data_IF_721950573546
#
_entry.id   IF_721950573546
#
_cell.length_a   1.000
_cell.length_b   1.000
_cell.length_c   1.000
_cell.angle_alpha   90.00
_cell.angle_beta   90.00
_cell.angle_gamma   90.00
#
_symmetry.space_group_name_H-M   'P 1'
#
loop_
_entity.id
_entity.type
_entity.pdbx_description
1 polymer ?
#
# COMPACT_ATOMS: atom_id res chain seq x y z
N UNK A 1 -24.74 9.30 20.00
CA UNK A 1 -23.54 9.90 20.26
C UNK A 1 -22.06 8.93 20.34
N UNK A 2 -22.42 8.24 21.99
CA UNK A 2 -21.53 7.27 22.15
C UNK A 2 -20.84 6.33 21.33
N UNK A 3 -21.69 6.03 20.83
CA UNK A 3 -21.66 4.85 19.70
C UNK A 3 -20.51 5.18 18.39
N UNK A 4 -20.96 6.13 17.87
CA UNK A 4 -20.28 6.94 16.47
C UNK A 4 -19.23 7.35 16.94
N UNK A 5 -18.83 8.00 18.30
CA UNK A 5 -16.98 8.13 18.39
C UNK A 5 -16.33 6.94 18.49
N UNK A 6 -17.25 6.08 18.96
CA UNK A 6 -16.76 4.43 18.90
C UNK A 6 -16.15 3.74 17.98
N UNK A 7 -16.78 4.27 16.67
CA UNK A 7 -16.71 3.72 15.49
C UNK A 7 -15.63 4.56 14.28
N UNK A 8 -15.44 5.89 14.62
CA UNK A 8 -14.62 6.67 14.67
C UNK A 8 -13.47 6.58 15.13
N UNK A 9 -13.12 6.33 15.92
CA UNK A 9 -11.69 5.88 16.59
C UNK A 9 -11.04 4.51 16.39
N UNK A 10 -12.68 3.26 15.84
CA UNK A 10 -12.06 2.41 15.46
C UNK A 10 -11.48 2.28 13.90
N UNK A 11 -12.24 2.77 13.22
CA UNK A 11 -11.81 3.02 12.16
C UNK A 11 -10.41 4.19 12.05
N UNK A 12 -9.94 5.26 12.62
CA UNK A 12 -8.82 5.72 12.41
C UNK A 12 -7.50 4.91 13.18
N UNK A 13 -8.12 3.81 14.30
CA UNK A 13 -6.81 2.92 14.51
C UNK A 13 -6.67 1.82 13.13
N UNK A 14 -7.54 1.48 12.79
CA UNK A 14 -7.65 0.70 11.61
C UNK A 14 -6.84 1.49 10.36
N UNK A 15 -6.93 3.02 9.93
CA UNK A 15 -6.26 3.07 8.98
C UNK A 15 -4.75 3.81 9.04
N UNK A 16 -4.22 3.73 10.42
CA UNK A 16 -2.89 3.68 11.60
C UNK A 16 -2.40 2.54 11.19
N UNK A 17 -3.45 1.44 11.76
CA UNK A 17 -2.69 0.11 11.31
C UNK A 17 -2.41 -0.22 9.84
N UNK A 18 -3.41 0.46 9.06
CA UNK A 18 -3.18 -0.32 7.22
C UNK A 18 -1.81 0.68 7.23
N UNK A 19 -1.33 1.57 7.39
CA UNK A 19 0.09 2.10 6.84
C UNK A 19 1.01 1.23 7.03
N UNK A 20 0.88 0.48 8.48
CA UNK A 20 2.02 -0.30 8.69
C UNK A 20 2.22 -1.86 8.15
N UNK A 21 1.06 -2.10 7.56
CA UNK A 21 0.55 -3.53 6.50
C UNK A 21 1.83 -3.47 5.60
N UNK A 22 3.15 -4.35 5.81
CA UNK A 22 3.93 -3.80 4.55
C UNK A 22 3.68 -4.35 3.25
N UNK A 23 4.21 -3.73 2.33
CA UNK A 23 3.91 -4.03 0.74
C UNK A 23 5.30 -5.10 0.62
N UNK A 24 4.70 -5.89 -0.03
CA UNK A 24 5.49 -7.21 0.00
C UNK A 24 6.99 -7.42 -0.48
N UNK A 25 7.87 -6.36 -0.45
CA UNK A 25 9.09 -6.39 -0.61
C UNK A 25 10.01 -7.24 0.39
N UNK A 26 10.21 -8.60 0.15
CA UNK A 26 11.22 -9.49 0.65
C UNK A 26 11.54 -8.98 1.93
N UNK A 27 11.11 -9.69 3.05
CA UNK A 27 11.43 -9.34 4.51
C UNK A 27 12.83 -9.89 4.32
N UNK A 28 13.94 -8.61 4.82
CA UNK A 28 15.11 -8.54 4.65
C UNK A 28 15.47 -9.39 5.99
N UNK A 29 15.93 -10.56 5.50
CA UNK A 29 16.56 -12.03 6.53
C UNK A 29 18.10 -11.75 6.52
N UNK A 30 18.76 -12.45 7.70
CA UNK A 30 20.12 -11.78 7.55
C UNK A 30 20.97 -12.95 6.49
N UNK A 31 20.32 -13.80 5.94
CA UNK A 31 21.11 -14.42 4.61
C UNK A 31 20.21 -13.45 3.71
N UNK A 32 19.68 -13.19 3.92
CA UNK A 32 18.96 -12.05 2.38
C UNK A 32 19.90 -11.10 2.45
N UNK A 33 20.43 -10.05 3.44
CA UNK A 33 20.76 -8.74 3.69
C UNK A 33 22.07 -9.92 2.52
N UNK A 34 23.00 -10.98 3.08
CA UNK A 34 24.08 -11.10 2.37
C UNK A 34 23.90 -11.76 1.18
N UNK A 35 22.74 -11.74 0.84
CA UNK A 35 22.32 -12.86 -0.91
C UNK A 35 22.86 -13.98 -1.11
N UNK A 36 22.25 -14.55 -0.04
CA UNK A 36 22.20 -16.10 0.30
C UNK A 36 21.58 -16.77 0.29
N UNK A 37 20.44 -16.37 -0.19
CA UNK A 37 19.16 -16.33 0.17
C UNK A 37 18.48 -18.12 -0.31
N UNK A 38 20.02 -18.84 -0.89
CA UNK A 38 19.26 -20.65 -1.30
C UNK A 38 20.64 -21.20 -1.28
N UNK A 39 21.97 -20.49 -0.33
CA UNK A 39 22.62 -21.04 -0.53
C UNK A 39 23.10 -22.05 0.91
N UNK A 40 22.85 -23.65 0.67
CA UNK A 40 22.77 -24.95 1.06
C UNK A 40 23.67 -24.75 2.55
N UNK A 41 24.98 -24.27 2.16
CA UNK A 41 26.00 -24.16 3.35
C UNK A 41 25.74 -22.87 4.06
N UNK A 42 25.47 -21.67 3.80
CA UNK A 42 24.37 -20.97 4.59
C UNK A 42 23.64 -21.38 6.03
N UNK A 43 22.90 -22.20 5.19
CA UNK A 43 21.57 -22.51 5.89
C UNK A 43 21.74 -23.85 6.48
N UNK A 44 22.65 -24.40 6.24
CA UNK A 44 23.21 -25.29 7.07
C UNK A 44 23.89 -24.96 8.62
N UNK A 45 24.84 -24.24 8.09
CA UNK A 45 25.28 -23.45 9.53
C UNK A 45 24.29 -22.17 10.02
N UNK A 46 23.09 -22.08 9.64
CA UNK A 46 22.35 -21.50 10.25
C UNK A 46 21.50 -22.58 11.04
N UNK A 47 21.18 -23.42 10.45
CA UNK A 47 20.22 -25.08 11.13
C UNK A 47 21.62 -25.31 12.19
N UNK A 48 22.74 -25.49 12.03
CA UNK A 48 23.64 -26.15 13.30
C UNK A 48 23.68 -24.71 14.27
N UNK A 49 23.88 -23.81 14.05
CA UNK A 49 23.54 -22.36 14.95
C UNK A 49 22.16 -22.68 16.12
N UNK A 50 21.36 -23.52 14.85
CA UNK A 50 19.57 -23.15 15.66
C UNK A 50 19.33 -24.32 16.39
N UNK A 51 20.15 -25.77 16.04
CA UNK A 51 20.18 -27.11 17.06
C UNK A 51 21.12 -27.26 18.17
N UNK A 52 22.06 -26.05 18.03
CA UNK A 52 23.11 -25.91 19.13
C UNK A 52 22.73 -25.45 20.45
N UNK A 53 22.41 -26.19 21.57
CA UNK A 53 21.76 -25.72 22.86
C UNK A 53 22.77 -24.95 23.83
N UNK A 54 24.15 -24.67 23.51
CA UNK A 54 24.73 -23.57 24.05
C UNK A 54 25.06 -22.07 22.86
N UNK A 55 25.02 -22.38 21.75
CA UNK A 55 24.85 -21.19 21.00
C UNK A 55 23.50 -20.31 20.81
N UNK A 56 22.26 -21.47 20.28
CA UNK A 56 21.10 -20.92 20.35
C UNK A 56 20.32 -20.13 21.12
N UNK A 57 20.84 -20.06 22.39
CA UNK A 57 19.93 -19.18 23.64
C UNK A 57 18.79 -19.87 23.96
N UNK A 58 18.18 -21.12 23.30
CA UNK A 58 16.73 -21.71 23.57
C UNK A 58 17.26 -22.63 24.27
N UNK A 59 17.88 -23.67 23.85
CA UNK A 59 18.67 -25.28 24.67
C UNK A 59 18.29 -25.78 23.27
N UNK A 60 17.61 -27.21 24.48
CA UNK A 60 18.24 -28.35 23.16
C UNK A 60 16.75 -28.37 22.66
N UNK A 61 15.73 -27.99 22.90
CA UNK A 61 14.13 -27.73 22.52
C UNK A 61 13.78 -28.06 20.67
N UNK A 62 14.32 -27.47 20.30
CA UNK A 62 14.67 -27.34 18.81
C UNK A 62 14.91 -28.87 18.56
N UNK A 63 16.03 -29.66 18.63
CA UNK A 63 16.67 -30.67 18.82
C UNK A 63 15.81 -31.71 19.50
N UNK A 64 14.95 -31.54 20.60
CA UNK A 64 14.39 -32.26 20.97
C UNK A 64 12.86 -32.63 19.71
N UNK A 65 12.38 -31.34 19.71
CA UNK A 65 11.47 -31.44 18.98
C UNK A 65 11.78 -32.08 17.15
N UNK A 66 12.98 -32.49 16.68
CA UNK A 66 13.72 -33.02 15.74
C UNK A 66 13.16 -34.57 15.93
N UNK A 67 13.97 -34.79 16.78
CA UNK A 67 14.01 -36.05 17.44
C UNK A 67 12.55 -36.62 17.72
N UNK A 68 11.96 -36.10 18.50
CA UNK A 68 10.52 -35.96 18.52
C UNK A 68 9.63 -36.31 17.28
N UNK A 69 10.26 -36.38 16.08
CA UNK A 69 9.31 -36.47 14.64
C UNK A 69 9.85 -37.69 13.99
N UNK A 70 10.45 -38.32 14.66
CA UNK A 70 11.32 -39.56 14.17
C UNK A 70 11.39 -40.94 15.14
N UNK A 71 11.21 -40.66 15.92
CA UNK A 71 11.57 -41.33 17.61
C UNK A 71 9.99 -41.10 18.02
N UNK A 72 9.53 -42.23 18.77
CA UNK A 72 8.88 -42.63 19.31
C UNK A 72 8.83 -42.59 20.86
N UNK A 73 10.04 -42.90 21.03
CA UNK A 73 10.83 -42.51 22.43
C UNK A 73 10.69 -41.48 23.23
N UNK A 74 11.00 -40.87 24.35
CA UNK A 74 11.07 -40.31 25.29
C UNK A 74 12.47 -39.79 25.66
N UNK A 75 13.37 -39.11 24.44
CA UNK A 75 14.49 -38.94 24.25
C UNK A 75 15.12 -38.00 24.33
N UNK A 76 14.52 -36.70 25.71
CA UNK A 76 14.10 -35.56 25.86
C UNK A 76 15.84 -35.43 26.22
N UNK A 77 16.54 -34.41 25.34
CA UNK A 77 17.47 -34.15 25.74
C UNK A 77 17.48 -32.95 26.44
N UNK A 78 18.54 -32.88 27.97
CA UNK A 78 18.84 -31.54 28.89
C UNK A 78 20.23 -31.05 28.18
N UNK A 79 20.17 -30.01 29.37
CA UNK A 79 21.09 -28.82 28.89
C UNK A 79 22.47 -29.84 29.54
N UNK A 80 22.34 -30.96 30.22
CA UNK A 80 23.36 -31.67 30.83
C UNK A 80 23.93 -32.67 29.57
N UNK A 81 23.41 -33.06 28.62
CA UNK A 81 24.06 -33.74 27.78
C UNK A 81 24.83 -33.02 26.93
N UNK A 82 25.72 -34.05 26.85
CA UNK A 82 27.41 -33.39 25.61
C UNK A 82 26.72 -33.58 24.11
N UNK A 83 26.73 -32.58 23.58
CA UNK A 83 26.00 -32.40 22.27
C UNK A 83 27.26 -31.56 21.77
N UNK A 84 27.46 -32.12 20.67
CA UNK A 84 28.65 -31.86 19.28
C UNK A 84 28.18 -31.58 18.04
N UNK A 85 27.98 -30.72 17.19
CA UNK A 85 27.29 -30.42 15.99
C UNK A 85 28.35 -29.83 15.49
N UNK A 86 28.77 -31.08 14.39
CA UNK A 86 29.79 -30.50 13.25
C UNK A 86 29.56 -30.08 12.00
N UNK A 87 29.64 -29.23 11.38
CA UNK A 87 29.52 -28.60 10.06
C UNK A 87 30.51 -28.76 9.05
N UNK A 88 29.94 -29.80 7.61
CA UNK A 88 30.83 -30.13 6.89
C UNK A 88 31.76 -31.28 7.23
N UNK A 89 31.64 -32.05 7.77
CA UNK A 89 32.04 -32.97 8.66
C UNK A 89 32.77 -34.37 7.32
N UNK A 90 34.16 -33.81 7.39
CA UNK A 90 34.81 -35.20 6.11
C UNK A 90 34.60 -36.38 6.88
N UNK A 91 34.86 -36.96 6.18
CA UNK A 91 34.48 -38.51 6.36
C UNK A 91 35.90 -39.39 5.94
N UNK A 92 36.09 -40.63 6.08
CA UNK A 92 37.53 -41.54 5.47
C UNK A 92 37.61 -41.41 4.34
N UNK A 93 36.44 -41.06 3.12
CA UNK A 93 36.30 -41.17 1.77
C UNK A 93 36.61 -39.97 1.43
N UNK A 94 37.32 -38.99 2.29
CA UNK A 94 37.49 -37.84 1.46
C UNK A 94 35.53 -36.63 1.46
N UNK A 95 34.91 -37.56 1.24
CA UNK A 95 33.28 -37.05 1.28
C UNK A 95 32.99 -36.60 2.70
N UNK A 96 32.32 -35.11 2.47
CA UNK A 96 31.30 -34.29 3.30
C UNK A 96 29.86 -34.41 3.59
N UNK A 97 29.66 -34.63 5.01
CA UNK A 97 27.97 -34.57 5.59
C UNK A 97 28.37 -33.29 5.67
N UNK A 98 26.64 -32.74 5.38
CA UNK A 98 26.28 -31.03 5.82
C UNK A 98 26.63 -30.75 7.35
N UNK A 99 25.68 -31.84 8.31
CA UNK A 99 25.89 -31.59 9.21
C UNK A 99 25.88 -33.03 10.17
N UNK A 100 26.94 -33.39 11.46
CA UNK A 100 26.79 -34.20 11.98
C UNK A 100 27.20 -34.25 13.27
N UNK A 101 25.99 -34.57 13.98
CA UNK A 101 25.77 -34.27 15.54
C UNK A 101 26.04 -35.62 16.57
N UNK A 102 26.74 -35.52 17.75
CA UNK A 102 27.24 -36.80 18.45
C UNK A 102 25.87 -36.51 19.87
N UNK A 103 25.43 -37.30 20.21
CA UNK A 103 24.78 -36.46 21.49
C UNK A 103 25.61 -37.96 22.09
N UNK A 104 26.35 -37.54 23.69
CA UNK A 104 26.76 -38.31 24.57
C UNK A 104 27.82 -39.67 24.15
N UNK A 105 28.15 -39.73 22.42
CA UNK A 105 28.61 -40.69 22.32
C UNK A 105 27.98 -41.83 21.93
N UNK A 106 26.39 -42.06 22.23
CA UNK A 106 25.52 -42.41 22.48
C UNK A 106 24.68 -42.76 20.62
N UNK A 107 24.26 -41.46 20.14
CA UNK A 107 23.89 -41.09 19.13
C UNK A 107 24.19 -40.47 17.96
N UNK A 108 24.24 -41.09 17.15
CA UNK A 108 24.61 -39.99 16.07
C UNK A 108 24.16 -39.50 14.79
N UNK A 109 23.85 -38.03 14.58
CA UNK A 109 22.90 -38.20 13.47
C UNK A 109 23.67 -37.24 12.85
N UNK A 110 23.51 -37.78 11.36
CA UNK A 110 24.13 -36.93 10.02
C UNK A 110 22.61 -36.64 8.97
N UNK A 111 23.29 -34.86 8.91
CA UNK A 111 21.81 -34.34 7.91
C UNK A 111 22.46 -33.93 7.27
N UNK A 112 21.91 -34.50 6.08
CA UNK A 112 22.15 -33.63 4.86
C UNK A 112 21.00 -32.79 3.79
N UNK A 113 21.60 -31.86 3.72
CA UNK A 113 20.97 -30.82 3.45
C UNK A 113 20.70 -30.36 1.98
N UNK A 114 19.30 -30.04 1.23
CA UNK A 114 19.34 -30.00 -0.23
C UNK A 114 18.44 -28.81 -0.69
N UNK A 115 18.59 -27.73 -0.94
CA UNK A 115 17.50 -26.57 -1.07
C UNK A 115 16.98 -27.14 -2.52
N UNK A 116 17.67 -27.12 -3.44
CA UNK A 116 17.07 -27.34 -4.88
C UNK A 116 17.73 -28.61 -5.48
N UNK A 117 18.99 -28.85 -5.08
CA UNK A 117 19.46 -29.90 -5.89
C UNK A 117 18.94 -31.44 -5.49
N UNK A 118 18.82 -31.92 -6.45
CA UNK A 118 18.59 -33.61 -6.24
C UNK A 118 20.19 -34.39 -5.77
N UNK A 119 19.61 -35.40 -5.52
CA UNK A 119 20.97 -36.02 -4.72
C UNK A 119 21.91 -36.64 -5.52
N UNK A 120 23.21 -36.65 -5.80
CA UNK A 120 24.30 -37.57 -6.34
C UNK A 120 24.27 -38.72 -6.20
N UNK A 121 24.35 -39.53 -6.87
CA UNK A 121 24.52 -40.80 -6.87
C UNK A 121 25.08 -41.68 -6.04
N UNK A 122 24.32 -42.55 -5.38
CA UNK A 122 25.16 -42.84 -3.98
C UNK A 122 25.61 -42.56 -2.86
N UNK A 123 25.42 -41.03 -2.72
CA UNK A 123 25.91 -40.17 -1.80
C UNK A 123 25.49 -40.45 -0.40
N UNK A 124 24.39 -40.54 -0.45
CA UNK A 124 23.48 -41.17 1.45
C UNK A 124 24.05 -42.23 1.60
N UNK A 125 24.03 -43.36 0.76
CA UNK A 125 24.06 -44.29 0.77
C UNK A 125 25.65 -44.85 1.27
N UNK A 126 26.70 -44.11 0.51
CA UNK A 126 28.27 -43.83 1.25
C UNK A 126 28.69 -43.35 2.54
N UNK A 127 27.58 -42.34 2.83
CA UNK A 127 27.55 -41.91 4.12
C UNK A 127 27.12 -42.59 4.91
N UNK A 128 26.16 -42.94 5.54
CA UNK A 128 25.58 -43.85 6.61
C UNK A 128 26.64 -45.16 6.80
N UNK A 129 27.50 -45.93 6.07
CA UNK A 129 28.10 -46.68 5.77
C UNK A 129 30.09 -46.12 6.28
N UNK A 130 29.94 -44.98 5.56
CA UNK A 130 31.45 -44.86 6.55
C UNK A 130 31.15 -44.31 7.94
N UNK A 131 29.66 -43.30 8.14
CA UNK A 131 29.81 -43.04 9.50
C UNK A 131 29.27 -44.44 10.66
N UNK A 132 28.66 -45.16 10.47
CA UNK A 132 29.04 -46.57 11.04
C UNK A 132 30.38 -47.29 11.36
N UNK A 133 31.13 -46.87 9.95
CA UNK A 133 32.37 -47.57 10.39
C UNK A 133 33.68 -46.58 11.49
N UNK A 134 33.27 -45.45 11.35
CA UNK A 134 33.70 -44.94 11.91
C UNK A 134 33.36 -44.67 13.54
N UNK A 135 31.91 -44.86 14.03
CA UNK A 135 31.54 -44.74 15.32
C UNK A 135 31.47 -45.64 15.78
N UNK A 136 31.43 -46.51 15.16
CA UNK A 136 30.94 -48.03 15.48
C UNK A 136 29.57 -48.52 15.65
N UNK A 137 28.87 -49.84 15.59
CA UNK A 137 27.99 -50.31 15.30
C UNK A 137 27.15 -50.54 16.44
N UNK A 138 27.74 -50.61 17.89
CA UNK A 138 27.74 -49.97 19.33
C UNK A 138 26.19 -48.84 19.28
N UNK A 139 26.56 -47.98 18.44
CA UNK A 139 25.87 -46.79 18.32
C UNK A 139 24.51 -46.46 17.98
N UNK A 140 23.39 -45.77 17.99
CA UNK A 140 22.32 -45.32 17.46
C UNK A 140 22.36 -44.58 16.41
N UNK A 141 21.72 -44.55 15.50
CA UNK A 141 21.58 -43.96 14.29
C UNK A 141 20.64 -43.39 13.73
N UNK A 142 21.24 -41.84 13.87
CA UNK A 142 19.42 -40.83 13.09
C UNK A 142 19.90 -40.12 11.35
N UNK A 143 20.26 -40.53 10.48
CA UNK A 143 20.07 -40.70 9.29
C UNK A 143 19.05 -39.29 8.28
N UNK A 144 18.91 -38.25 8.43
CA UNK A 144 18.08 -36.99 7.98
C UNK A 144 18.59 -36.37 6.53
N UNK A 145 17.39 -36.59 5.47
CA UNK A 145 17.90 -36.08 4.23
C UNK A 145 16.43 -34.99 4.24
N UNK A 146 17.07 -33.75 4.68
CA UNK A 146 16.53 -32.43 4.92
C UNK A 146 16.24 -32.16 3.19
N UNK A 147 14.98 -31.67 2.54
CA UNK A 147 14.73 -31.61 1.80
C UNK A 147 13.51 -30.48 1.14
N UNK A 148 13.31 -29.25 -0.05
CA UNK A 148 12.03 -28.34 -0.29
C UNK A 148 10.77 -29.17 -0.32
N UNK A 149 11.13 -30.07 -1.25
CA UNK A 149 9.82 -31.30 -1.60
C UNK A 149 9.95 -32.42 -1.28
N UNK A 150 10.21 -33.01 -0.23
CA UNK A 150 9.94 -34.64 0.63
C UNK A 150 10.21 -35.21 -0.54
N UNK A 151 11.58 -34.72 -1.28
CA UNK A 151 12.55 -35.98 -2.37
C UNK A 151 13.10 -37.26 -1.06
N UNK A 152 12.70 -37.99 -1.53
CA UNK A 152 13.44 -39.44 -1.25
C UNK A 152 15.18 -39.10 -1.13
N UNK A 153 16.19 -40.00 -0.05
CA UNK A 153 17.16 -40.00 -0.19
C UNK A 153 17.38 -41.75 -1.27
N UNK A 154 18.39 -41.65 -1.92
CA UNK A 154 18.93 -43.06 -2.78
C UNK A 154 18.94 -44.39 -1.79
N UNK A 155 19.50 -43.71 -0.36
CA UNK A 155 19.57 -44.77 0.64
C UNK A 155 18.45 -44.87 1.49
N UNK A 156 17.70 -45.86 1.37
CA UNK A 156 16.77 -46.26 2.73
C UNK A 156 16.70 -46.06 3.93
N UNK A 157 17.94 -45.72 4.50
CA UNK A 157 18.89 -45.49 5.54
C UNK A 157 18.30 -43.90 6.12
N UNK A 158 18.37 -43.12 4.81
CA UNK A 158 18.18 -41.79 5.55
C UNK A 158 16.50 -41.69 5.35
N UNK A 159 16.27 -41.41 6.08
CA UNK A 159 14.45 -40.55 6.57
C UNK A 159 14.18 -39.33 6.28
N UNK A 160 13.88 -39.15 5.41
CA UNK A 160 12.89 -37.68 4.76
C UNK A 160 12.53 -36.72 5.59
N UNK A 161 13.19 -35.55 6.03
CA UNK A 161 12.32 -33.92 6.21
C UNK A 161 11.95 -33.13 5.64
N UNK A 162 10.87 -32.72 5.02
CA UNK A 162 11.11 -30.83 4.77
C UNK A 162 11.27 -30.15 5.30
N UNK A 163 11.55 -29.27 4.51
CA UNK A 163 11.55 -27.84 4.97
C UNK A 163 10.91 -27.29 5.89
N UNK A 164 9.07 -27.70 5.49
CA UNK A 164 8.10 -27.31 5.71
C UNK A 164 7.60 -27.98 7.28
N UNK A 165 8.00 -29.02 7.37
CA UNK A 165 8.34 -30.05 8.49
C UNK A 165 9.17 -29.35 9.99
N UNK A 166 10.16 -29.40 8.84
CA UNK A 166 11.08 -28.63 9.90
C UNK A 166 10.59 -27.47 10.65
N UNK A 167 10.38 -26.45 9.83
CA UNK A 167 9.53 -25.10 10.02
C UNK A 167 8.57 -25.13 11.40
N UNK A 168 7.52 -26.40 10.70
CA UNK A 168 6.53 -26.47 11.84
C UNK A 168 6.70 -26.99 13.18
N UNK A 169 8.13 -27.89 13.51
CA UNK A 169 8.63 -28.15 14.45
C UNK A 169 9.20 -27.26 15.44
N UNK A 170 10.06 -26.49 14.87
CA UNK A 170 10.65 -25.44 15.24
C UNK A 170 9.73 -24.13 15.54
N UNK A 171 8.24 -24.31 14.92
CA UNK A 171 7.49 -23.24 15.85
C UNK A 171 7.10 -23.85 16.57
N UNK A 172 6.64 -25.01 16.86
CA UNK A 172 6.24 -25.41 18.77
C UNK A 172 7.19 -25.46 19.50
N UNK A 173 8.22 -24.97 19.43
CA UNK A 173 9.24 -24.65 20.47
C UNK A 173 8.62 -23.55 21.44
N UNK A 174 8.89 -23.70 22.30
CA UNK A 174 7.93 -23.19 24.00
C UNK A 174 9.48 -22.61 24.55
N UNK A 175 9.51 -21.23 24.26
CA UNK A 175 10.70 -20.50 25.19
C UNK A 175 10.24 -19.07 25.59
N UNK A 176 10.74 -18.55 26.37
CA UNK A 176 11.25 -17.59 26.92
C UNK A 176 11.88 -15.90 25.83
N UNK A 177 11.27 -15.62 25.09
CA UNK A 177 11.87 -14.70 24.91
C UNK A 177 12.67 -13.51 24.97
N UNK A 178 12.39 -13.06 26.30
CA UNK A 178 12.45 -12.19 27.31
C UNK A 178 14.42 -12.93 27.93
N UNK A 179 14.58 -13.88 28.05
CA UNK A 179 15.33 -14.60 28.66
C UNK A 179 16.56 -14.14 27.83
N UNK A 180 16.75 -14.15 26.09
CA UNK A 180 17.74 -13.86 25.19
C UNK A 180 17.34 -13.46 24.05
N UNK A 181 16.67 -11.89 24.16
CA UNK A 181 16.58 -11.20 22.91
C UNK A 181 16.68 -11.38 21.32
N UNK A 182 18.24 -11.38 21.75
CA UNK A 182 19.12 -11.46 20.63
C UNK A 182 19.43 -12.73 19.76
N UNK A 183 19.08 -13.42 21.09
CA UNK A 183 19.28 -14.96 20.22
C UNK A 183 17.95 -15.70 19.42
N UNK A 184 16.70 -15.60 20.52
CA UNK A 184 15.78 -15.42 20.03
C UNK A 184 15.38 -14.61 18.71
N UNK A 185 15.93 -13.47 18.31
CA UNK A 185 15.54 -12.78 17.33
C UNK A 185 16.39 -13.21 16.22
N UNK A 186 17.65 -14.34 16.06
CA UNK A 186 18.23 -14.90 15.26
C UNK A 186 17.46 -16.17 15.17
N UNK A 187 16.59 -16.90 15.62
CA UNK A 187 15.83 -17.83 15.68
C UNK A 187 14.61 -17.97 15.17
N UNK A 188 13.94 -16.51 15.52
CA UNK A 188 12.80 -16.41 14.52
C UNK A 188 13.07 -15.87 12.92
N UNK A 189 14.36 -15.37 12.90
CA UNK A 189 14.75 -14.86 11.50
C UNK A 189 15.29 -15.88 10.81
N UNK A 190 16.08 -17.17 11.33
CA UNK A 190 16.15 -18.34 10.20
C UNK A 190 14.50 -19.15 9.93
N UNK A 191 13.44 -19.08 10.93
CA UNK A 191 12.15 -19.61 10.65
C UNK A 191 11.51 -18.69 9.22
N UNK A 192 11.83 -17.05 9.43
CA UNK A 192 11.05 -16.27 8.32
C UNK A 192 12.26 -16.87 6.94
N UNK A 193 13.49 -17.18 7.19
CA UNK A 193 13.84 -17.23 6.06
C UNK A 193 13.45 -18.67 5.68
N UNK A 194 13.38 -19.78 5.75
CA UNK A 194 12.63 -20.69 5.07
C UNK A 194 11.56 -20.80 5.06
N UNK A 195 10.62 -19.88 5.73
CA UNK A 195 8.95 -19.88 4.90
C UNK A 195 8.99 -18.60 3.78
N UNK A 196 10.03 -17.60 4.13
CA UNK A 196 10.04 -16.87 2.62
C UNK A 196 10.33 -17.27 1.56
N UNK A 197 11.69 -17.89 1.82
CA UNK A 197 12.69 -17.72 0.75
C UNK A 197 12.59 -19.45 0.13
N UNK A 198 13.13 -20.42 1.13
CA UNK A 198 12.74 -21.72 0.69
C UNK A 198 11.17 -22.62 0.43
N UNK A 199 10.08 -22.36 1.49
CA UNK A 199 8.94 -22.86 1.28
C UNK A 199 8.06 -22.19 0.12
N UNK A 200 7.92 -20.66 -0.27
CA UNK A 200 7.42 -20.15 -1.24
C UNK A 200 7.58 -20.91 -2.63
N UNK A 201 6.62 -21.60 -2.69
CA UNK A 201 6.79 -22.01 -4.26
C UNK A 201 5.72 -21.03 -5.36
N UNK A 202 6.25 -20.98 -6.17
CA UNK A 202 5.82 -19.35 -6.97
C UNK A 202 4.33 -19.67 -6.90
N UNK A 203 3.28 -19.86 -6.48
CA UNK A 203 1.97 -19.57 -6.19
C UNK A 203 1.84 -17.81 -5.98
N UNK A 204 1.18 -17.61 -7.20
CA UNK A 204 -0.03 -16.87 -7.22
C UNK A 204 -0.02 -16.06 -5.37
N UNK A 205 0.57 -15.59 -4.99
CA UNK A 205 0.98 -14.71 -3.17
C UNK A 205 -1.08 -13.31 -3.51
N UNK A 206 -1.77 -13.71 -3.13
CA UNK A 206 -2.43 -12.22 -2.74
C UNK A 206 -1.82 -11.96 -1.58
N UNK A 207 -1.68 -10.26 -1.73
CA UNK A 207 -1.03 -9.44 -1.06
C UNK A 207 -2.25 -9.19 -0.06
N UNK A 208 -1.47 -9.30 1.35
CA UNK A 208 -3.30 -9.14 2.89
C UNK A 208 -3.70 -8.14 2.45
N UNK A 209 -3.57 -6.81 1.83
CA UNK A 209 -4.27 -5.92 1.55
C UNK A 209 -5.52 -6.63 0.55
N UNK A 210 -4.90 -7.34 -0.37
CA UNK A 210 -6.00 -7.84 -1.21
C UNK A 210 -6.71 -8.67 -0.52
N UNK A 211 -6.83 -9.54 0.42
CA UNK A 211 -6.97 -10.50 1.16
C UNK A 211 -8.48 -9.44 2.05
N UNK A 212 -7.91 -8.30 2.74
CA UNK A 212 -8.71 -7.47 3.55
C UNK A 212 -9.66 -7.08 2.75
N UNK A 213 -9.17 -6.53 1.37
CA UNK A 213 -10.41 -6.05 0.25
C UNK A 213 -11.37 -6.89 -0.07
N UNK A 214 -10.60 -8.21 -0.23
CA UNK A 214 -12.22 -9.17 -0.62
C UNK A 214 -12.76 -9.65 0.45
N UNK A 215 -12.24 -9.64 1.89
CA UNK A 215 -13.09 -10.36 2.80
C UNK A 215 -14.07 -9.01 2.88
N UNK A 216 -13.62 -7.53 2.84
CA UNK A 216 -15.00 -6.54 3.18
C UNK A 216 -15.22 -5.55 1.89
N UNK A 217 -15.50 -6.45 0.71
CA UNK A 217 -15.65 -5.98 -0.87
C UNK A 217 -16.88 -5.78 -0.69
N UNK A 218 -17.87 -6.45 -0.07
CA UNK A 218 -19.26 -5.48 -0.30
C UNK A 218 -19.62 -4.11 1.06
N UNK A 219 -19.46 -4.10 2.17
CA UNK A 219 -19.18 -2.90 2.81
C UNK A 219 -18.76 -1.29 2.14
N UNK A 220 -17.00 -2.33 1.88
CA UNK A 220 -16.82 -0.87 0.85
C UNK A 220 -17.72 -0.43 -0.51
N UNK A 221 -18.21 -1.53 -1.30
CA UNK A 221 -19.10 -1.04 -2.63
C UNK A 221 -20.52 -0.42 -1.83
N UNK A 222 -21.12 -1.01 0.01
CA UNK A 222 -22.04 -0.07 0.17
C UNK A 222 -22.06 1.22 0.54
N UNK A 223 -20.43 1.78 0.86
CA UNK A 223 -20.28 3.06 1.02
C UNK A 223 -19.90 3.58 0.01
N UNK A 224 -18.92 2.94 -1.33
CA UNK A 224 -19.12 3.85 -2.26
C UNK A 224 -20.59 4.19 -3.06
N UNK A 225 -21.34 3.17 -2.79
CA UNK A 225 -22.67 3.46 -3.26
C UNK A 225 -23.67 4.59 -2.37
N UNK A 226 -23.49 4.82 -1.28
CA UNK A 226 -23.78 5.47 -0.61
C UNK A 226 -23.15 7.17 -1.06
N UNK A 227 -22.10 7.26 -1.07
CA UNK A 227 -21.07 7.95 -1.69
C UNK A 227 -21.60 8.51 -2.59
N UNK A 228 -21.75 7.93 -3.19
CA UNK A 228 -22.20 8.35 -5.05
C UNK A 228 -23.31 9.15 -5.19
N UNK A 229 -24.32 8.41 -4.54
CA UNK A 229 -25.98 9.00 -4.46
C UNK A 229 -25.72 9.97 -3.36
N UNK A 230 -25.15 10.42 -2.56
CA UNK A 230 -24.99 11.74 -1.76
C UNK A 230 -24.40 13.00 -2.24
N UNK A 231 -23.23 12.27 -3.22
CA UNK A 231 -22.52 13.11 -4.00
C UNK A 231 -23.24 13.81 -4.78
N UNK A 232 -24.11 13.12 -5.42
CA UNK A 232 -24.96 13.36 -6.49
C UNK A 232 -26.42 14.42 -6.20
N UNK A 233 -26.81 14.18 -4.85
CA UNK A 233 -28.04 14.76 -4.34
C UNK A 233 -27.61 16.06 -3.80
N UNK A 234 -26.42 16.52 -3.36
CA UNK A 234 -25.38 17.53 -3.29
C UNK A 234 -24.90 18.36 -3.94
N UNK A 235 -24.68 17.60 -4.96
CA UNK A 235 -24.13 18.49 -6.26
C UNK A 235 -25.40 19.22 -7.21
N UNK A 236 -26.48 18.38 -7.24
CA UNK A 236 -28.03 19.04 -7.74
C UNK A 236 -28.77 19.62 -6.58
N UNK A 237 -28.34 19.73 -5.35
CA UNK A 237 -28.71 20.59 -4.87
C UNK A 237 -27.79 22.31 -4.74
N UNK A 238 -26.63 22.04 -4.95
CA UNK A 238 -25.87 23.25 -4.90
C UNK A 238 -25.94 23.54 -6.19
N UNK A 239 -26.28 23.09 -7.46
CA UNK A 239 -26.56 23.56 -8.90
C UNK A 239 -28.01 24.65 -8.79
N UNK A 240 -29.48 23.70 -7.90
CA UNK A 240 -30.30 24.81 -7.75
C UNK A 240 -29.96 25.82 -6.72
N UNK A 241 -29.50 25.89 -5.96
CA UNK A 241 -29.03 26.76 -4.93
C UNK A 241 -28.74 28.51 -5.96
N UNK A 242 -27.32 28.21 -6.53
CA UNK A 242 -26.48 28.63 -7.13
C UNK A 242 -27.58 29.57 -8.25
N UNK A 243 -28.42 28.82 -8.69
CA UNK A 243 -29.74 29.40 -9.90
C UNK A 243 -30.57 30.05 -9.50
N UNK A 244 -30.86 29.86 -7.92
CA UNK A 244 -32.13 30.44 -7.25
C UNK A 244 -30.90 32.05 -6.68
N UNK A 245 -29.92 31.93 -6.16
CA UNK A 245 -28.95 33.12 -6.10
C UNK A 245 -28.61 33.88 -6.56
N UNK A 246 -28.27 33.39 -7.83
CA UNK A 246 -28.15 34.08 -9.03
C UNK A 246 -29.28 35.15 -9.88
N UNK A 247 -30.27 34.54 -9.76
CA UNK A 247 -31.62 35.15 -10.21
C UNK A 247 -32.12 35.75 -9.26
N UNK A 248 -32.05 35.46 -7.88
CA UNK A 248 -32.75 36.85 -6.89
C UNK A 248 -31.64 37.67 -6.90
N UNK A 249 -30.41 37.71 -6.73
CA UNK A 249 -29.34 38.75 -6.81
C UNK A 249 -29.42 40.10 -7.37
N UNK A 250 -29.17 39.24 -9.09
CA UNK A 250 -28.88 39.89 -10.44
C UNK A 250 -30.13 39.99 -11.43
N UNK A 251 -31.14 39.71 -10.36
CA UNK A 251 -32.60 39.67 -11.33
C UNK A 251 -33.00 40.59 -12.77
N UNK A 252 -32.50 39.93 -13.93
CA UNK A 252 -32.84 40.74 -14.99
C UNK A 252 -33.61 39.44 -16.34
N UNK A 253 -33.63 38.01 -16.13
CA UNK A 253 -33.54 37.33 -16.84
C UNK A 253 -33.16 36.92 -17.60
N UNK A 254 -31.70 37.63 -17.93
CA UNK A 254 -30.74 37.48 -19.15
C UNK A 254 -29.21 36.33 -18.75
N UNK A 255 -29.23 35.69 -17.55
CA UNK A 255 -28.54 34.55 -16.89
C UNK A 255 -28.53 33.03 -17.44
N UNK A 256 -27.73 32.55 -18.35
CA UNK A 256 -28.14 31.41 -18.57
C UNK A 256 -26.96 30.04 -18.03
N UNK A 257 -27.45 28.84 -17.50
CA UNK A 257 -26.79 28.39 -16.75
C UNK A 257 -26.48 26.92 -17.65
N UNK A 258 -24.80 26.85 -17.73
CA UNK A 258 -24.67 25.87 -18.45
C UNK A 258 -23.39 24.61 -17.49
N UNK A 259 -24.68 23.75 -16.75
CA UNK A 259 -24.26 23.22 -15.76
C UNK A 259 -24.26 21.44 -16.05
N UNK A 260 -23.16 21.31 -15.73
CA UNK A 260 -22.64 19.46 -15.95
C UNK A 260 -23.62 18.37 -15.18
N UNK A 261 -23.90 17.78 -16.19
CA UNK A 261 -24.52 16.30 -15.25
C UNK A 261 -23.43 16.04 -14.38
N UNK A 262 -24.27 15.01 -12.95
CA UNK A 262 -23.56 14.84 -12.43
C UNK A 262 -22.23 13.75 -12.85
N UNK A 263 -22.33 13.10 -14.25
CA UNK A 263 -21.67 11.90 -14.42
C UNK A 263 -21.10 12.21 -15.11
N UNK A 264 -20.75 13.18 -15.89
CA UNK A 264 -19.91 13.80 -16.37
C UNK A 264 -18.60 14.18 -15.88
N UNK A 265 -17.24 14.10 -16.50
CA UNK A 265 -15.76 14.40 -16.02
C UNK A 265 -15.92 15.74 -16.21
N UNK A 266 -16.78 16.74 -16.32
CA UNK A 266 -16.76 18.62 -16.00
C UNK A 266 -16.03 19.00 -14.86
N UNK A 267 -15.63 18.82 -14.69
CA UNK A 267 -14.97 19.61 -13.24
C UNK A 267 -15.25 21.45 -12.80
N UNK A 268 -16.09 21.50 -13.88
CA UNK A 268 -16.62 23.09 -13.98
C UNK A 268 -18.13 23.87 -14.58
N UNK A 269 -18.50 24.36 -13.67
CA UNK A 269 -20.29 24.75 -13.86
C UNK A 269 -20.24 26.55 -14.12
N UNK A 270 -20.90 26.67 -15.59
CA UNK A 270 -21.15 27.91 -15.98
C UNK A 270 -22.33 28.62 -15.63
N UNK A 271 -22.08 30.21 -15.57
CA UNK A 271 -22.98 31.26 -15.46
C UNK A 271 -22.74 32.37 -16.27
N UNK A 272 -23.60 32.89 -17.47
CA UNK A 272 -23.37 33.79 -18.42
C UNK A 272 -24.45 33.96 -18.64
N UNK A 273 -24.69 36.18 -19.10
CA UNK A 273 -25.67 36.50 -19.69
C UNK A 273 -25.10 36.21 -21.32
N UNK A 274 -26.70 36.26 -21.93
CA UNK A 274 -27.33 36.14 -23.33
C UNK A 274 -25.89 36.70 -24.09
N UNK A 275 -25.78 38.27 -23.68
CA UNK A 275 -25.25 39.09 -24.24
C UNK A 275 -24.07 38.61 -24.62
N UNK A 276 -23.25 38.97 -23.79
CA UNK A 276 -21.63 37.84 -23.27
C UNK A 276 -21.06 36.73 -23.87
N UNK A 277 -22.11 36.10 -24.87
CA UNK A 277 -21.78 35.13 -25.66
C UNK A 277 -22.37 36.16 -27.12
N UNK A 278 -22.93 37.39 -27.19
CA UNK A 278 -23.44 36.99 -28.70
C UNK A 278 -22.90 37.64 -29.91
N UNK A 279 -21.74 38.18 -28.95
CA UNK A 279 -20.20 38.72 -30.14
C UNK A 279 -19.93 37.36 -30.97
N UNK A 280 -19.49 37.81 -31.98
CA UNK A 280 -18.71 36.10 -33.13
C UNK A 280 -17.48 36.11 -32.18
N UNK A 281 -17.00 34.85 -31.78
CA UNK A 281 -15.72 34.33 -31.75
C UNK A 281 -15.37 35.23 -29.96
N UNK A 282 -16.47 35.29 -29.17
CA UNK A 282 -16.20 36.02 -27.48
C UNK A 282 -17.18 35.10 -26.61
N UNK A 283 -16.19 34.13 -25.41
CA UNK A 283 -17.59 33.53 -24.60
C UNK A 283 -16.97 33.77 -23.43
N UNK A 284 -18.04 35.26 -22.58
CA UNK A 284 -17.27 35.50 -21.26
C UNK A 284 -18.54 34.63 -20.12
N UNK A 285 -17.78 34.26 -19.16
CA UNK A 285 -18.78 33.68 -18.11
C UNK A 285 -17.62 33.62 -16.90
N UNK A 286 -18.89 33.35 -15.91
CA UNK A 286 -18.52 33.08 -14.48
C UNK A 286 -18.35 31.67 -14.30
N UNK A 287 -17.69 30.91 -13.62
CA UNK A 287 -17.35 29.14 -13.76
C UNK A 287 -17.03 29.02 -12.38
N UNK A 288 -18.29 28.17 -11.77
CA UNK A 288 -17.28 27.88 -10.39
C UNK A 288 -16.75 26.10 -11.00
N UNK A 289 -15.65 25.74 -9.61
CA UNK A 289 -15.19 24.61 -10.18
C UNK A 289 -15.49 23.66 -8.56
N UNK A 290 -16.29 22.71 -9.02
CA UNK A 290 -16.45 21.70 -8.67
C UNK A 290 -17.58 20.66 -9.04
N UNK A 291 -17.21 19.28 -8.66
CA UNK A 291 -18.10 18.19 -9.10
C UNK A 291 -18.08 17.58 -8.26
N UNK A 292 -19.63 16.81 -8.16
CA UNK A 292 -19.86 15.54 -7.26
C UNK A 292 -18.98 15.22 -5.96
N UNK A 293 -17.85 14.26 -6.61
CA UNK A 293 -16.99 13.76 -5.70
C UNK A 293 -16.04 14.80 -5.14
N UNK A 294 -15.71 16.13 -5.19
CA UNK A 294 -14.70 16.96 -5.01
C UNK A 294 -15.61 17.70 -3.83
N UNK A 295 -17.03 17.98 -3.83
CA UNK A 295 -17.77 18.73 -3.30
C UNK A 295 -17.75 18.42 -1.79
N UNK A 296 -17.38 16.62 -1.33
CA UNK A 296 -17.49 15.72 0.01
C UNK A 296 -15.93 15.52 0.02
N UNK A 297 -15.13 15.54 -0.50
CA UNK A 297 -13.56 15.10 -0.45
C UNK A 297 -12.29 16.22 -0.31
N UNK A 298 -12.96 17.30 -1.11
CA UNK A 298 -11.74 18.11 -1.41
C UNK A 298 -12.19 19.60 -0.42
N UNK A 299 -13.34 19.92 0.25
CA UNK A 299 -13.65 20.54 1.09
C UNK A 299 -13.21 22.19 0.90
N UNK A 300 -12.84 22.07 -0.71
CA UNK A 300 -12.82 23.56 -1.39
C UNK A 300 -13.69 23.78 -3.02
N UNK A 301 -14.50 24.96 -3.52
CA UNK A 301 -14.79 25.31 -4.59
C UNK A 301 -14.10 26.58 -4.83
N UNK A 302 -13.61 26.66 -5.90
CA UNK A 302 -13.41 27.74 -6.41
C UNK A 302 -14.38 28.50 -7.41
N UNK A 303 -14.63 30.39 -7.75
CA UNK A 303 -15.16 30.60 -8.74
C UNK A 303 -14.05 31.60 -9.56
N UNK A 304 -14.69 31.91 -10.72
CA UNK A 304 -13.67 32.89 -11.76
C UNK A 304 -14.35 33.48 -12.76
N UNK A 305 -13.54 34.42 -13.41
CA UNK A 305 -14.67 34.89 -14.48
C UNK A 305 -13.53 34.22 -15.47
N UNK A 306 -13.93 34.16 -16.51
CA UNK A 306 -12.83 33.34 -17.77
C UNK A 306 -13.29 33.91 -19.38
N UNK A 307 -12.55 34.28 -20.25
CA UNK A 307 -12.97 34.56 -21.43
C UNK A 307 -11.82 33.81 -22.14
N UNK A 308 -12.76 33.20 -23.35
CA UNK A 308 -12.44 32.39 -23.91
C UNK A 308 -12.70 32.63 -25.60
N UNK A 309 -12.23 32.00 -26.26
CA UNK A 309 -11.79 32.39 -28.08
C UNK A 309 -11.23 33.55 -28.38
N UNK A 310 -10.98 33.60 -29.66
CA UNK A 310 -9.75 34.15 -30.60
C UNK A 310 -9.81 35.80 -30.10
N UNK A 311 -11.31 36.68 -29.63
CA UNK A 311 -11.17 37.82 -29.14
C UNK A 311 -10.83 37.98 -27.94
N UNK A 312 -10.60 37.35 -27.19
CA UNK A 312 -10.05 37.09 -25.17
C UNK A 312 -9.06 38.57 -25.27
N UNK A 313 -8.06 38.54 -25.95
CA UNK A 313 -6.94 39.86 -25.66
C UNK A 313 -7.46 40.84 -25.89
N UNK A 314 -7.89 40.58 -27.18
CA UNK A 314 -8.54 42.35 -27.37
C UNK A 314 -9.66 42.42 -26.78
N UNK A 315 -10.34 41.77 -25.91
CA UNK A 315 -11.51 42.49 -24.78
C UNK A 315 -11.17 42.61 -23.26
N UNK A 316 -9.88 41.84 -23.23
CA UNK A 316 -9.20 42.26 -22.08
C UNK A 316 -8.66 43.12 -22.17
N UNK A 317 -7.94 43.72 -22.97
CA UNK A 317 -6.84 45.06 -23.03
C UNK A 317 -8.22 46.16 -23.09
N UNK A 318 -9.22 45.99 -23.63
CA UNK A 318 -10.28 47.02 -23.68
C UNK A 318 -11.00 47.21 -22.11
N UNK A 319 -11.53 46.14 -21.70
CA UNK A 319 -11.66 46.20 -20.20
C UNK A 319 -10.30 46.86 -19.35
N UNK A 320 -8.95 46.28 -19.52
CA UNK A 320 -7.96 47.38 -18.91
C UNK A 320 -8.26 48.70 -19.22
N UNK A 321 -8.15 49.24 -20.15
CA UNK A 321 -7.92 50.46 -20.94
C UNK A 321 -9.14 51.31 -20.45
N UNK A 322 -10.58 50.87 -20.52
CA UNK A 322 -12.02 51.56 -19.57
C UNK A 322 -11.91 51.45 -18.58
N UNK A 323 -11.39 50.86 -17.52
CA UNK A 323 -11.33 50.72 -16.13
C UNK A 323 -10.24 50.90 -14.96
N UNK A 324 -10.08 52.45 -14.79
CA UNK A 324 -8.99 53.02 -13.91
C UNK A 324 -8.88 52.44 -12.97
N UNK A 325 -9.43 51.51 -11.96
CA UNK A 325 -9.67 51.04 -10.85
C UNK A 325 -9.34 49.40 -11.11
N UNK A 326 -9.63 48.72 -12.43
CA UNK A 326 -9.46 47.87 -12.39
C UNK A 326 -8.69 46.56 -11.47
N UNK A 327 -6.76 46.92 -10.86
CA UNK A 327 -6.16 46.14 -10.49
C UNK A 327 -6.29 46.29 -8.63
N UNK A 328 -7.19 47.50 -8.58
CA UNK A 328 -7.49 47.76 -6.94
C UNK A 328 -8.03 46.98 -6.39
N UNK A 329 -9.59 46.58 -7.01
CA UNK A 329 -11.04 45.92 -6.49
C UNK A 329 -10.16 44.12 -6.28
N UNK A 330 -9.17 43.65 -7.19
CA UNK A 330 -9.13 42.31 -6.87
C UNK A 330 -8.00 42.13 -5.32
N UNK A 331 -7.29 43.31 -5.12
CA UNK A 331 -6.65 42.81 -4.06
C UNK A 331 -7.22 43.15 -2.65
N UNK A 332 -8.44 44.11 -2.55
CA UNK A 332 -8.96 44.16 -1.52
C UNK A 332 -9.92 43.32 -1.13
N UNK A 333 -10.37 41.98 -2.33
CA UNK A 333 -11.34 40.99 -1.89
C UNK A 333 -10.31 39.64 -1.92
N UNK A 334 -9.36 39.89 -2.08
CA UNK A 334 -8.18 38.83 -2.23
C UNK A 334 -8.32 38.04 -3.85
N UNK A 335 -9.06 37.88 -4.39
CA UNK A 335 -8.95 37.45 -5.78
C UNK A 335 -7.60 37.56 -6.47
N UNK A 336 -7.35 36.36 -6.98
CA UNK A 336 -6.22 36.79 -7.87
C UNK A 336 -5.99 36.43 -9.12
N UNK A 337 -5.14 37.40 -10.09
CA UNK A 337 -5.57 38.03 -11.35
C UNK A 337 -4.42 36.94 -12.28
N UNK A 338 -4.86 36.11 -13.26
CA UNK A 338 -4.41 35.06 -13.67
C UNK A 338 -4.67 35.75 -15.33
N UNK A 339 -3.89 36.36 -15.67
CA UNK A 339 -3.77 36.31 -17.29
C UNK A 339 -3.22 35.49 -18.48
N UNK A 340 -3.14 34.11 -17.50
CA UNK A 340 -2.31 32.98 -18.38
C UNK A 340 -3.85 32.21 -18.64
N UNK A 341 -4.49 31.59 -19.64
CA UNK A 341 -5.24 31.34 -20.60
C UNK A 341 -6.88 31.51 -20.32
N UNK A 342 -7.38 33.10 -20.20
CA UNK A 342 -8.67 33.26 -20.06
C UNK A 342 -9.31 33.77 -19.02
N UNK A 343 -8.39 33.68 -17.94
CA UNK A 343 -8.92 33.92 -16.61
C UNK A 343 -8.54 35.03 -16.14
N UNK A 344 -10.02 36.05 -16.06
CA UNK A 344 -9.67 37.53 -15.90
C UNK A 344 -9.24 37.24 -14.15
N UNK A 345 -10.15 36.80 -13.45
CA UNK A 345 -10.48 36.95 -11.72
C UNK A 345 -10.67 35.24 -11.50
N UNK A 346 -9.90 34.71 -10.71
CA UNK A 346 -9.97 33.93 -9.54
C UNK A 346 -9.88 33.65 -7.82
N UNK A 347 -10.45 33.31 -7.44
CA UNK A 347 -10.91 32.67 -6.03
C UNK A 347 -10.98 31.43 -5.22
N UNK A 348 -10.71 30.76 -4.57
CA UNK A 348 -10.23 29.48 -3.85
C UNK A 348 -11.48 29.85 -2.42
N UNK A 349 -12.41 28.98 -2.21
CA UNK A 349 -12.85 28.88 -0.99
C UNK A 349 -12.93 27.39 -0.22
N UNK A 350 -12.61 27.50 1.13
CA UNK A 350 -12.62 26.43 1.85
C UNK A 350 -13.71 26.48 2.67
N UNK A 351 -14.14 24.99 3.00
CA UNK A 351 -15.21 25.09 3.98
C UNK A 351 -14.88 23.69 4.64
N UNK A 352 -15.85 23.26 6.11
CA UNK A 352 -15.61 22.39 7.08
C UNK A 352 -16.72 21.66 7.11
N UNK A 353 -18.54 22.07 7.23
CA UNK A 353 -19.33 21.90 7.18
C UNK A 353 -19.76 22.16 5.72
N UNK A 354 -20.34 20.93 4.86
CA UNK A 354 -20.89 21.43 3.71
C UNK A 354 -22.40 22.08 3.25
N UNK A 355 -22.84 21.31 4.56
CA UNK A 355 -23.90 22.04 4.77
C UNK A 355 -24.41 23.64 4.95
N UNK A 356 -24.07 24.06 6.16
CA UNK A 356 -23.67 24.90 6.61
C UNK A 356 -22.60 26.27 5.48
N UNK A 357 -21.60 25.98 5.37
CA UNK A 357 -20.70 26.61 4.89
C UNK A 357 -20.97 27.12 3.49
N UNK A 358 -21.56 25.89 2.63
CA UNK A 358 -21.15 26.26 1.06
C UNK A 358 -22.21 26.98 0.55
N UNK A 359 -23.54 27.48 0.96
CA UNK A 359 -24.44 28.13 1.13
C UNK A 359 -24.12 29.67 0.70
N UNK A 360 -23.04 29.88 2.06
CA UNK A 360 -23.06 31.37 2.68
C UNK A 360 -21.35 31.43 1.60
N UNK A 361 -20.87 30.44 1.09
CA UNK A 361 -19.70 30.77 0.44
C UNK A 361 -20.27 31.62 -1.39
N UNK A 362 -21.06 30.94 -1.54
CA UNK A 362 -21.85 30.92 -2.58
C UNK A 362 -22.05 32.25 -2.83
N UNK A 363 -23.18 32.78 -1.61
CA UNK A 363 -23.65 34.02 -1.61
C UNK A 363 -22.34 34.95 -1.31
N UNK A 364 -21.13 34.81 -0.65
CA UNK A 364 -19.87 35.74 -0.83
C UNK A 364 -19.45 35.95 -2.17
N UNK A 365 -19.37 34.59 -2.35
CA UNK A 365 -18.85 34.76 -4.00
C UNK A 365 -19.18 35.29 -5.05
N UNK A 366 -20.41 35.65 -4.92
CA UNK A 366 -21.27 35.98 -5.70
C UNK A 366 -21.36 37.78 -5.66
N UNK A 367 -21.33 38.01 -4.40
CA UNK A 367 -21.32 39.23 -4.01
C UNK A 367 -19.32 39.66 -4.08
N UNK A 368 -18.39 38.61 -3.95
CA UNK A 368 -17.34 39.55 -4.08
C UNK A 368 -16.68 39.63 -5.78
N UNK A 369 -17.55 39.21 -7.03
CA UNK A 369 -17.66 39.39 -7.94
C UNK A 369 -18.49 40.09 -8.53
N UNK A 370 -19.17 40.56 -7.97
CA UNK A 370 -20.78 41.51 -8.35
C UNK A 370 -20.19 42.51 -9.46
N UNK A 371 -19.23 43.29 -8.80
CA UNK A 371 -18.51 44.44 -9.75
C UNK A 371 -18.39 44.04 -11.03
N UNK A 372 -17.48 42.81 -11.44
CA UNK A 372 -17.04 42.08 -12.25
C UNK A 372 -18.64 42.16 -13.46
N UNK A 373 -19.68 42.36 -12.87
CA UNK A 373 -21.04 42.55 -14.01
C UNK A 373 -21.01 43.45 -14.99
N UNK A 374 -21.05 44.96 -14.09
CA UNK A 374 -20.79 45.94 -14.90
C UNK A 374 -19.38 46.41 -15.38
N UNK A 375 -18.39 45.80 -15.20
CA UNK A 375 -17.19 45.81 -15.88
C UNK A 375 -17.27 45.32 -17.41
N UNK A 376 -17.78 44.15 -17.81
CA UNK A 376 -17.88 43.24 -18.36
C UNK A 376 -19.10 44.07 -19.37
N UNK A 377 -20.32 44.24 -18.61
CA UNK A 377 -21.30 45.17 -19.50
C UNK A 377 -21.04 46.41 -20.16
N UNK A 378 -20.05 47.16 -19.66
CA UNK A 378 -19.92 48.47 -19.62
C UNK A 378 -18.61 48.14 -21.20
N UNK A 379 -18.00 47.36 -20.76
CA UNK A 379 -17.02 46.96 -21.93
C UNK A 379 -17.79 46.53 -23.02
N UNK A 380 -18.57 46.06 -23.21
CA UNK A 380 -19.37 46.11 -24.28
C UNK A 380 -19.55 46.87 -25.72
N UNK A 381 -20.41 48.12 -24.73
CA UNK A 381 -20.81 49.55 -25.27
C UNK A 381 -19.20 50.11 -26.02
N UNK A 382 -18.07 49.43 -26.15
CA UNK A 382 -16.91 49.96 -26.57
C UNK A 382 -16.39 48.93 -27.31
N UNK A 383 -16.96 47.48 -27.45
CA UNK A 383 -16.59 46.64 -28.00
C UNK A 383 -17.34 46.55 -29.88
N UNK A 384 -16.75 46.78 -30.88
CA UNK A 384 -17.29 47.31 -31.94
C UNK A 384 -18.02 45.99 -32.32
N UNK A 385 -19.16 45.99 -32.61
CA UNK A 385 -19.63 44.75 -33.65
C UNK A 385 -18.83 44.75 -34.42
N UNK A 386 -18.15 43.24 -34.48
CA UNK A 386 -17.70 42.98 -35.33
C UNK A 386 -17.94 42.50 -37.00
N UNK A 387 -17.89 43.13 -37.84
CA UNK A 387 -17.27 43.23 -39.34
C UNK A 387 -18.14 41.65 -39.79
N UNK A 388 -19.49 41.98 -40.17
CA UNK A 388 -20.10 40.51 -40.70
C UNK A 388 -19.28 39.32 -41.67
N UNK A 389 -18.74 39.99 -41.99
CA UNK A 389 -17.66 39.60 -43.09
C UNK A 389 -16.34 39.13 -43.21
N UNK A 390 -16.04 38.24 -42.14
CA UNK A 390 -14.52 37.44 -42.82
C UNK A 390 -15.22 35.44 -42.68
N UNK A 391 -15.42 35.56 -44.07
CA UNK A 391 -15.39 33.76 -44.01
C UNK A 391 -13.94 34.12 -45.26
#
# INVERSE_FOLDING_TARGET
>A
MSKMIKYERRLSNLAEIYSYLPDEKDRDTILGIFNKRYDENYISDYLAFVLDPDRNGIGAQPLNKILDYFTEEDNSLSKDDNIEINREFTLSNNRRIDLLININDSLIIGIENKVFAAESQNQTSDYAKNIKNMFGDDKDYLFIFLTKGGKEAASEEFMSLTYKNLVSLLKKVVFDFSENIRKSIYYQDFIIHLEEFIMRDNAFDITKKTELYIKNKKMIQDLQESFNKNSEMIFNYIKSYIRERVREKFNNGEWQFDFSRPNTNRSYQQIFKNNWNSHNNLRIHFEYHFHPYSLLSENEIAFMLDIEDSNKERFINLLEENNENYSFHFKEKGIETVSKKGRIAYKTYKYKDIKKDLPKIIDKSLEEFEFFIELVDNTFDYYPEGDSNAR
#
